data_IF_912443059394
#
_entry.id   IF_912443059394
#
_cell.length_a   1.000
_cell.length_b   1.000
_cell.length_c   1.000
_cell.angle_alpha   90.00
_cell.angle_beta   90.00
_cell.angle_gamma   90.00
#
_symmetry.space_group_name_H-M   'P 1'
#
loop_
_entity.id
_entity.type
_entity.pdbx_description
1 polymer ?
#
# COMPACT_ATOMS: atom_id res chain seq x y z
N UNK A 1 18.04 9.80 -33.95
CA UNK A 1 16.40 9.12 -32.78
C UNK A 1 16.37 8.22 -32.59
N UNK A 2 17.02 7.33 -31.63
CA UNK A 2 16.65 6.49 -31.42
C UNK A 2 15.62 5.55 -30.80
N UNK A 3 14.80 4.53 -30.90
CA UNK A 3 13.53 4.27 -30.39
C UNK A 3 13.25 4.64 -28.95
N UNK A 4 14.40 4.17 -28.26
CA UNK A 4 15.19 3.98 -26.94
C UNK A 4 15.13 5.56 -25.77
N UNK A 5 15.05 6.51 -27.35
CA UNK A 5 14.86 8.25 -26.94
C UNK A 5 13.59 8.25 -26.75
N UNK A 6 12.34 7.71 -27.28
CA UNK A 6 11.02 7.87 -27.51
C UNK A 6 10.28 7.46 -26.25
N UNK A 7 10.49 6.20 -25.89
CA UNK A 7 9.52 5.55 -24.90
C UNK A 7 10.55 4.78 -24.03
N UNK A 8 10.77 5.80 -22.92
CA UNK A 8 10.99 4.84 -21.49
C UNK A 8 10.04 3.81 -21.11
N UNK A 9 9.97 2.44 -21.16
CA UNK A 9 9.19 1.80 -20.19
C UNK A 9 9.55 0.99 -18.85
N UNK A 10 9.03 1.67 -17.46
CA UNK A 10 9.70 1.14 -16.56
C UNK A 10 9.51 -0.35 -16.61
N UNK A 11 9.71 -1.57 -16.65
CA UNK A 11 9.48 -3.02 -16.47
C UNK A 11 8.57 -2.75 -15.48
N UNK A 12 7.55 -3.69 -15.92
CA UNK A 12 6.43 -4.28 -15.51
C UNK A 12 6.83 -5.33 -14.17
N UNK A 13 6.94 -5.34 -13.35
CA UNK A 13 7.37 -6.21 -11.96
C UNK A 13 6.18 -7.34 -12.36
N UNK A 14 6.42 -8.53 -12.63
CA UNK A 14 5.88 -9.48 -12.97
C UNK A 14 5.15 -9.89 -11.56
N UNK A 15 5.21 -9.77 -10.47
CA UNK A 15 4.63 -10.01 -9.01
C UNK A 15 5.18 -9.30 -8.05
N UNK A 16 4.66 -8.61 -7.45
CA UNK A 16 4.78 -7.47 -6.84
C UNK A 16 4.36 -8.45 -5.46
N UNK A 17 5.75 -8.81 -4.98
CA UNK A 17 6.13 -9.20 -3.27
C UNK A 17 5.57 -8.18 -1.81
N UNK A 18 4.61 -8.18 -1.30
CA UNK A 18 4.46 -7.25 -0.14
C UNK A 18 5.21 -6.74 0.95
N UNK A 19 6.25 -7.88 1.23
CA UNK A 19 7.49 -7.05 2.12
C UNK A 19 8.00 -6.21 1.07
N UNK A 20 8.51 -6.39 -0.22
CA UNK A 20 9.07 -5.60 -0.84
C UNK A 20 9.07 -4.16 0.10
N UNK A 21 7.71 -3.80 -0.30
CA UNK A 21 7.91 -2.37 0.66
C UNK A 21 8.23 -2.07 2.27
N UNK A 22 8.71 -3.42 2.81
CA UNK A 22 9.69 -2.83 3.90
C UNK A 22 10.86 -2.20 3.45
N UNK A 23 11.46 -2.15 2.49
CA UNK A 23 12.91 -1.55 1.73
C UNK A 23 11.97 0.13 1.27
N UNK A 24 12.55 1.27 2.02
CA UNK A 24 11.88 2.49 1.63
C UNK A 24 11.83 2.86 0.65
N UNK A 25 13.13 2.26 -0.39
CA UNK A 25 13.60 3.06 -1.68
C UNK A 25 12.66 1.83 -2.80
N UNK A 26 12.70 0.66 -2.23
CA UNK A 26 11.33 0.26 -3.40
C UNK A 26 9.69 0.32 -2.78
N UNK A 27 9.70 1.02 -1.62
CA UNK A 27 8.65 0.90 -1.47
C UNK A 27 8.32 2.48 -2.13
N UNK A 28 9.16 3.52 -2.29
CA UNK A 28 9.06 4.50 -3.12
C UNK A 28 9.21 4.66 -4.52
N UNK A 29 9.48 3.89 -5.30
CA UNK A 29 8.83 3.25 -6.26
C UNK A 29 7.75 2.34 -6.75
N UNK A 30 7.45 1.66 -6.07
CA UNK A 30 6.13 1.04 -5.64
C UNK A 30 5.15 2.49 -5.82
N UNK A 31 5.09 3.30 -4.82
CA UNK A 31 4.12 4.55 -4.78
C UNK A 31 4.43 5.68 -5.88
N UNK A 32 5.42 5.14 -6.48
CA UNK A 32 5.35 6.44 -7.97
C UNK A 32 4.92 5.51 -9.41
N UNK A 33 4.77 4.27 -9.15
CA UNK A 33 4.49 3.27 -10.78
C UNK A 33 3.15 3.03 -10.35
N UNK A 34 2.96 3.29 -9.46
CA UNK A 34 1.10 3.10 -8.77
C UNK A 34 -0.18 3.89 -10.20
N UNK A 35 -0.94 3.51 -10.59
CA UNK A 35 -1.29 3.90 -11.76
C UNK A 35 -2.76 4.63 -10.89
N UNK A 36 -3.08 5.13 -10.85
CA UNK A 36 -5.05 5.14 -9.91
C UNK A 36 -5.82 5.74 -10.58
N UNK A 37 -6.90 5.14 -11.06
CA UNK A 37 -8.27 5.50 -12.01
C UNK A 37 -9.03 6.47 -11.40
N UNK A 38 -9.81 7.09 -11.64
CA UNK A 38 -10.55 8.57 -10.73
C UNK A 38 -11.61 7.68 -10.03
N UNK A 39 -12.33 6.28 -10.62
CA UNK A 39 -13.13 5.52 -9.74
C UNK A 39 -12.71 4.46 -8.94
N UNK A 40 -11.09 4.41 -8.57
CA UNK A 40 -10.59 3.94 -7.88
C UNK A 40 -10.70 4.60 -6.77
N UNK A 41 -9.81 6.07 -6.80
CA UNK A 41 -9.73 7.27 -5.83
C UNK A 41 -11.26 7.44 -5.26
N UNK A 42 -12.00 7.82 -6.21
CA UNK A 42 -13.49 7.52 -5.05
C UNK A 42 -13.14 6.94 -3.98
N UNK A 43 -13.10 5.23 -4.56
CA UNK A 43 -13.50 4.40 -3.27
C UNK A 43 -12.24 4.73 -1.86
N UNK A 44 -11.05 4.81 -2.99
CA UNK A 44 -9.93 4.82 -1.64
C UNK A 44 -10.63 6.28 -0.50
N UNK A 45 -10.74 7.35 -1.50
CA UNK A 45 -11.09 8.30 -0.77
C UNK A 45 -12.42 8.16 0.43
N UNK A 46 -13.47 7.92 0.10
CA UNK A 46 -14.54 7.92 0.73
C UNK A 46 -14.53 6.66 1.40
N UNK A 47 -14.00 6.02 1.08
CA UNK A 47 -14.47 4.40 2.31
C UNK A 47 -12.91 3.90 2.86
N UNK A 48 -11.99 3.99 1.82
CA UNK A 48 -10.40 3.19 2.44
C UNK A 48 -9.86 4.12 3.55
N UNK A 49 -9.52 5.35 3.47
CA UNK A 49 -8.80 5.77 3.75
C UNK A 49 -9.44 6.42 5.33
N UNK A 50 -10.56 6.61 5.17
CA UNK A 50 -11.83 7.03 6.25
C UNK A 50 -11.82 6.20 7.58
N UNK A 51 -11.67 4.60 7.07
CA UNK A 51 -11.80 3.41 7.96
C UNK A 51 -10.12 2.96 8.48
N UNK A 52 -8.94 3.76 7.77
CA UNK A 52 -7.35 3.50 8.42
C UNK A 52 -7.00 4.49 9.05
N UNK A 53 -7.36 5.85 8.99
CA UNK A 53 -6.87 6.77 9.96
C UNK A 53 -7.69 6.87 11.29
N UNK A 54 -6.72 7.48 11.91
CA UNK A 54 -7.17 7.32 13.66
C UNK A 54 -7.41 8.65 14.34
N UNK A 55 -7.45 9.68 13.49
CA UNK A 55 -7.06 11.06 14.27
C UNK A 55 -8.87 11.61 14.58
N UNK A 56 -10.22 11.16 14.15
CA UNK A 56 -11.10 11.71 14.44
C UNK A 56 -11.71 9.92 14.75
N UNK A 57 -12.39 10.00 16.39
CA UNK A 57 -12.77 9.04 16.74
C UNK A 57 -14.39 8.17 15.34
N UNK A 58 -13.97 7.05 14.98
CA UNK A 58 -15.04 6.25 14.75
C UNK A 58 -14.68 4.90 15.20
N UNK A 59 -15.59 4.14 14.73
CA UNK A 59 -15.80 2.74 14.62
C UNK A 59 -14.40 2.56 13.27
N UNK A 60 -13.46 2.21 13.48
CA UNK A 60 -12.51 1.76 12.45
C UNK A 60 -13.08 0.44 11.93
N UNK A 61 -12.66 -0.31 10.91
CA UNK A 61 -12.92 -1.39 10.24
C UNK A 61 -11.86 -1.95 9.32
N UNK A 62 -11.61 -3.57 9.61
CA UNK A 62 -10.49 -3.81 8.69
C UNK A 62 -11.23 -3.77 6.89
N UNK A 63 -9.77 -3.85 6.08
CA UNK A 63 -10.52 -3.82 4.87
C UNK A 63 -9.62 -5.08 3.91
N UNK A 64 -11.02 -5.61 3.66
CA UNK A 64 -10.69 -6.69 2.95
C UNK A 64 -10.99 -6.32 1.23
N UNK A 65 -9.71 -6.27 0.88
CA UNK A 65 -9.22 -6.01 -0.43
C UNK A 65 -9.68 -7.30 -1.43
N UNK A 66 -10.46 -7.31 -2.28
CA UNK A 66 -10.79 -8.89 -3.47
C UNK A 66 -10.76 -8.58 -4.46
N UNK A 67 -10.08 -8.77 -5.56
CA UNK A 67 -9.89 -9.13 -7.04
C UNK A 67 -9.24 -10.09 -7.76
N UNK A 68 -9.14 -10.06 -8.96
CA UNK A 68 -8.58 -11.08 -10.23
C UNK A 68 -7.05 -10.99 -9.73
N UNK A 69 -6.19 -12.67 -10.42
CA UNK A 69 -5.25 -11.85 -10.46
C UNK A 69 -4.36 -11.04 -11.00
N UNK A 70 -3.63 -10.35 -10.69
CA UNK A 70 -2.82 -9.09 -11.84
C UNK A 70 -3.31 -7.81 -11.63
N UNK A 71 -4.22 -7.66 -10.86
CA UNK A 71 -5.51 -6.62 -11.18
C UNK A 71 -4.72 -5.23 -9.94
N UNK A 72 -3.84 -5.92 -9.21
CA UNK A 72 -2.44 -4.56 -8.64
C UNK A 72 -3.03 -4.86 -7.23
N UNK A 73 -4.00 -5.84 -6.73
CA UNK A 73 -3.81 -5.64 -5.25
C UNK A 73 -2.81 -5.12 -4.29
N UNK A 74 -1.83 -6.17 -4.50
CA UNK A 74 -0.54 -6.12 -3.69
C UNK A 74 0.08 -4.91 -3.86
N UNK A 75 -0.14 -4.77 -5.23
CA UNK A 75 0.40 -2.98 -5.43
C UNK A 75 -0.25 -1.90 -4.70
N UNK A 76 -1.46 -2.02 -4.79
CA UNK A 76 -2.33 -1.24 -3.98
C UNK A 76 -1.93 -1.02 -2.41
N UNK A 77 -1.90 -2.41 -1.80
CA UNK A 77 -1.36 -2.63 -0.13
C UNK A 77 0.30 -2.46 -0.15
N UNK A 78 0.47 -1.91 -1.01
CA UNK A 78 2.09 -1.56 -0.96
C UNK A 78 2.34 -0.03 -0.81
N UNK A 79 1.25 0.84 -1.79
CA UNK A 79 1.39 2.22 -1.46
C UNK A 79 0.78 2.54 -0.71
N UNK A 80 -0.69 1.46 0.20
CA UNK A 80 -1.23 2.88 1.52
C UNK A 80 -0.58 2.22 2.50
N UNK A 81 0.17 1.28 2.46
CA UNK A 81 1.29 0.77 4.06
C UNK A 81 2.23 1.61 3.83
N UNK A 82 3.06 1.89 2.93
CA UNK A 82 4.16 2.65 2.17
C UNK A 82 4.25 3.85 2.47
N UNK A 83 2.72 4.71 2.31
CA UNK A 83 2.41 6.34 2.57
C UNK A 83 1.89 6.14 4.05
N UNK A 84 1.63 5.15 4.90
CA UNK A 84 1.19 5.05 6.01
C UNK A 84 1.85 5.11 7.19
N UNK A 85 3.48 4.15 6.50
CA UNK A 85 4.55 4.36 7.38
C UNK A 85 6.03 5.48 6.92
N UNK A 86 6.15 5.88 5.77
CA UNK A 86 6.60 7.41 5.52
C UNK A 86 6.01 8.59 5.03
N UNK A 87 5.69 9.32 5.79
CA UNK A 87 4.89 10.41 5.04
C UNK A 87 5.70 11.07 3.89
N UNK A 88 7.56 11.38 3.50
CA UNK A 88 7.79 11.99 2.41
C UNK A 88 7.50 11.14 0.96
N UNK A 89 6.79 9.46 1.39
CA UNK A 89 6.26 8.90 -0.23
C UNK A 89 5.03 9.73 -0.31
N UNK A 90 4.82 11.00 0.23
CA UNK A 90 3.14 11.23 -0.35
C UNK A 90 3.61 11.92 -1.37
N UNK A 91 4.71 12.76 -1.58
CA UNK A 91 4.92 13.00 -2.74
C UNK A 91 4.85 12.50 -3.81
N UNK A 92 4.66 11.26 -4.38
CA UNK A 92 5.10 10.05 -5.16
C UNK A 92 3.78 9.95 -5.55
N UNK A 93 2.59 9.70 -5.13
CA UNK A 93 1.11 9.47 -4.97
C UNK A 93 0.51 10.40 -6.42
N UNK A 94 0.63 10.10 -7.52
CA UNK A 94 0.25 10.49 -8.64
C UNK A 94 -1.22 11.23 -8.96
N UNK A 95 -1.54 11.03 -7.67
CA UNK A 95 -3.61 11.71 -8.09
C UNK A 95 -3.91 12.34 -7.09
N UNK A 96 -3.57 13.69 -7.15
CA UNK A 96 -3.92 14.72 -6.55
C UNK A 96 -4.69 14.65 -5.32
N UNK A 97 -6.14 13.83 -5.77
CA UNK A 97 -7.34 13.89 -4.96
C UNK A 97 -6.95 13.00 -3.22
N UNK A 98 -6.48 11.91 -4.47
CA UNK A 98 -5.84 11.08 -3.42
C UNK A 98 -5.22 11.19 -2.28
N UNK A 99 -3.90 11.86 -2.86
CA UNK A 99 -2.67 12.19 -2.21
C UNK A 99 -3.36 13.23 -1.29
N UNK A 100 -4.80 14.40 -1.15
CA UNK A 100 -4.65 15.16 -0.66
C UNK A 100 -5.61 14.62 0.90
N UNK A 101 -6.40 13.09 0.83
CA UNK A 101 -6.62 12.72 1.52
C UNK A 101 -5.81 11.86 2.69
N UNK A 102 -4.87 10.76 1.56
CA UNK A 102 -3.52 9.73 2.51
C UNK A 102 -3.51 10.53 3.35
N UNK A 103 -2.67 12.35 3.36
CA UNK A 103 -2.03 13.10 4.56
C UNK A 103 -2.61 12.69 6.19
N UNK A 104 -4.46 11.95 5.91
CA UNK A 104 -4.51 11.74 7.03
C UNK A 104 -4.20 10.33 7.83
N UNK A 105 -3.50 9.66 6.69
CA UNK A 105 -2.63 8.67 7.54
C UNK A 105 -0.92 8.75 7.37
N UNK A 106 -0.94 9.22 6.20
CA UNK A 106 0.87 9.77 6.08
C UNK A 106 2.12 9.33 7.07
N UNK A 107 2.93 8.82 7.52
CA UNK A 107 3.85 8.43 8.30
C UNK A 107 3.30 8.21 9.84
N UNK A 108 2.02 8.12 10.07
CA UNK A 108 1.28 7.96 11.28
C UNK A 108 1.44 6.32 11.93
N UNK A 109 1.46 5.60 11.22
CA UNK A 109 1.88 4.17 11.27
C UNK A 109 3.13 3.98 11.60
N UNK A 110 3.24 2.96 12.96
CA UNK A 110 3.85 1.29 12.80
C UNK A 110 3.31 0.45 11.37
N UNK A 111 3.85 0.05 10.86
CA UNK A 111 3.47 -1.14 9.74
C UNK A 111 4.25 -2.36 9.72
N UNK A 112 3.32 -3.53 10.00
CA UNK A 112 3.81 -4.68 9.78
C UNK A 112 3.08 -5.54 8.74
N UNK A 113 3.91 -6.47 7.85
CA UNK A 113 3.50 -6.38 6.27
C UNK A 113 3.77 -7.89 6.80
N UNK A 114 2.70 -8.83 6.72
CA UNK A 114 2.72 -10.50 7.14
C UNK A 114 2.29 -11.17 5.44
N UNK A 115 2.71 -11.83 4.91
CA UNK A 115 2.58 -12.92 4.09
C UNK A 115 2.03 -14.16 4.73
N UNK A 116 0.34 -14.87 4.00
CA UNK A 116 0.17 -15.90 4.89
C UNK A 116 0.52 -17.14 3.77
N UNK A 117 1.10 -17.84 4.42
CA UNK A 117 1.75 -19.04 3.52
C UNK A 117 0.31 -19.86 3.51
N UNK A 118 1.06 -21.39 2.78
CA UNK A 118 -0.23 -22.61 3.03
C UNK A 118 0.30 -23.27 4.56
N UNK A 119 -0.36 -22.89 5.56
CA UNK A 119 -0.34 -23.22 6.61
C UNK A 119 -0.81 -23.66 8.10
N UNK A 120 -1.00 -24.66 8.46
CA UNK A 120 -2.07 -25.41 9.37
C UNK A 120 -2.35 -24.70 11.16
N UNK A 121 -1.63 -23.24 11.28
CA UNK A 121 -2.04 -22.57 11.93
C UNK A 121 -2.71 -21.38 11.83
N UNK A 122 -3.49 -21.45 13.19
CA UNK A 122 -4.67 -20.10 13.16
C UNK A 122 -4.24 -18.73 13.17
N UNK A 123 -5.21 -17.93 12.78
CA UNK A 123 -4.79 -16.48 11.97
C UNK A 123 -4.46 -15.73 12.94
N UNK A 124 -4.42 -16.04 14.16
CA UNK A 124 -4.35 -15.59 15.19
C UNK A 124 -2.69 -15.72 16.00
N UNK A 125 -2.34 -16.94 16.07
CA UNK A 125 -1.23 -17.01 16.40
C UNK A 125 0.04 -16.35 15.19
N UNK A 126 -0.62 -16.93 13.70
CA UNK A 126 0.33 -16.02 13.01
C UNK A 126 0.36 -14.13 13.11
N UNK A 127 -0.83 -13.74 12.91
CA UNK A 127 -1.00 -12.73 13.25
C UNK A 127 0.10 -11.89 15.03
N UNK A 128 -0.02 -12.73 16.04
CA UNK A 128 0.50 -12.21 17.24
C UNK A 128 2.14 -12.38 17.45
N UNK A 129 2.84 -13.91 16.48
CA UNK A 129 3.91 -13.80 16.54
C UNK A 129 4.62 -13.07 15.38
N UNK A 130 3.92 -12.88 14.39
CA UNK A 130 4.40 -11.70 13.79
C UNK A 130 4.21 -9.94 14.54
N UNK A 131 3.52 -9.61 14.67
CA UNK A 131 3.77 -8.37 15.86
C UNK A 131 4.60 -8.67 16.99
N UNK A 132 4.87 -9.47 17.65
CA UNK A 132 5.72 -9.65 18.35
C UNK A 132 7.16 -9.76 17.76
N UNK A 133 7.50 -10.15 17.05
CA UNK A 133 8.65 -9.62 16.25
C UNK A 133 9.11 -8.73 15.26
N UNK A 134 8.13 -7.88 15.06
CA UNK A 134 7.98 -6.61 14.72
C UNK A 134 7.79 -5.63 15.70
N UNK A 135 7.46 -6.14 17.21
CA UNK A 135 7.78 -4.67 18.16
C UNK A 135 8.29 -5.03 19.31
N UNK A 136 9.35 -5.77 18.84
CA UNK A 136 10.98 -5.87 19.84
C UNK A 136 11.67 -5.17 19.52
#
# INVERSE_FOLDING_TARGET
MRYGDLVQFEPIETVIQLRSADEKERARKLVRTYVISDHMAERLVRLVIPHLQFTTPHDYRGILIVGNYGTGKSHLMSVLSAVAEHEDLLTEVSHPGVREELRKIAGKFHVVRVEIGAVTRSLRDILLDSLAEALE
#
